data_IF_912796237902
#
_entry.id   IF_912796237902
#
_cell.length_a   1.000
_cell.length_b   1.000
_cell.length_c   1.000
_cell.angle_alpha   90.00
_cell.angle_beta   90.00
_cell.angle_gamma   90.00
#
_symmetry.space_group_name_H-M   'P 1'
#
loop_
_entity.id
_entity.type
_entity.pdbx_description
1 polymer ?
#
# COMPACT_ATOMS: atom_id res chain seq x y z
N UNK A 1 24.73 -16.65 16.94
CA UNK A 1 25.37 -15.58 17.23
C UNK A 1 26.09 -14.81 15.84
N UNK A 2 26.22 -15.33 15.06
CA UNK A 2 26.43 -14.42 13.92
C UNK A 2 25.67 -14.02 12.63
N UNK A 3 24.52 -14.68 12.66
CA UNK A 3 23.35 -14.11 12.42
C UNK A 3 23.07 -12.41 12.69
N UNK A 4 22.55 -12.78 14.10
CA UNK A 4 22.26 -11.17 14.63
C UNK A 4 23.14 -10.58 14.64
N UNK A 5 24.26 -10.59 14.17
CA UNK A 5 25.29 -9.26 14.25
C UNK A 5 24.92 -8.70 12.66
N UNK A 6 24.77 -9.76 11.76
CA UNK A 6 24.93 -9.01 10.36
C UNK A 6 23.80 -8.19 10.04
N UNK A 7 22.25 -8.56 10.76
CA UNK A 7 21.05 -7.43 10.33
C UNK A 7 21.45 -6.73 11.30
N UNK A 8 21.92 -6.38 11.99
CA UNK A 8 22.44 -4.95 12.86
C UNK A 8 23.84 -4.28 11.87
N UNK A 9 24.70 -4.78 11.40
CA UNK A 9 25.23 -4.55 10.09
C UNK A 9 24.34 -3.70 8.84
N UNK A 10 23.82 -4.56 8.73
CA UNK A 10 22.47 -4.29 7.17
C UNK A 10 22.15 -3.02 7.73
N UNK A 11 21.21 -3.09 9.12
CA UNK A 11 20.51 -1.65 9.27
C UNK A 11 21.36 -0.41 9.93
N UNK A 12 22.83 -0.53 10.09
CA UNK A 12 23.65 0.35 10.30
C UNK A 12 24.17 1.46 9.00
N UNK A 13 24.19 -0.02 7.99
CA UNK A 13 24.81 0.34 6.60
C UNK A 13 23.90 1.57 6.13
N UNK A 14 22.24 1.10 5.90
CA UNK A 14 21.12 1.49 5.37
C UNK A 14 21.17 2.88 6.22
N UNK A 15 21.31 2.97 7.46
CA UNK A 15 21.08 4.36 8.22
C UNK A 15 21.88 5.25 7.90
N UNK A 16 23.21 4.56 7.76
CA UNK A 16 24.30 5.67 7.12
C UNK A 16 24.08 6.24 5.97
N UNK A 17 23.45 5.55 4.65
CA UNK A 17 23.23 5.98 3.41
C UNK A 17 22.12 6.85 3.53
N UNK A 18 21.01 6.46 4.38
CA UNK A 18 20.14 7.91 4.46
C UNK A 18 20.54 8.69 4.99
N UNK A 19 21.63 9.13 5.84
CA UNK A 19 22.29 10.32 6.47
C UNK A 19 22.84 11.19 5.64
N UNK A 20 23.47 10.19 4.75
CA UNK A 20 24.25 10.87 3.50
C UNK A 20 23.66 11.51 2.61
N UNK A 21 22.07 11.23 1.79
CA UNK A 21 21.17 11.91 1.25
C UNK A 21 21.02 13.18 1.94
N UNK A 22 20.78 13.24 3.31
CA UNK A 22 20.94 14.50 3.82
C UNK A 22 21.90 15.31 3.96
N UNK A 23 23.50 14.97 3.83
CA UNK A 23 24.42 15.78 3.15
C UNK A 23 24.40 16.14 1.67
N UNK A 24 23.89 15.51 0.99
CA UNK A 24 23.34 16.25 -0.50
C UNK A 24 22.14 17.02 -1.00
N UNK A 25 21.76 17.17 -0.24
CA UNK A 25 20.57 18.07 0.29
C UNK A 25 20.93 19.52 0.41
N UNK A 26 22.54 20.05 0.43
CA UNK A 26 23.26 21.05 0.32
C UNK A 26 22.98 21.91 -0.98
N UNK A 27 22.28 21.24 -1.92
CA UNK A 27 22.18 22.60 -3.14
C UNK A 27 20.65 22.89 -3.04
N UNK A 28 20.84 24.64 -3.37
CA UNK A 28 19.35 25.43 -3.19
C UNK A 28 18.39 24.74 -4.30
N UNK A 29 18.17 24.00 -5.15
CA UNK A 29 17.72 23.07 -6.31
C UNK A 29 16.36 22.21 -5.49
N UNK A 30 17.53 21.21 -4.40
CA UNK A 30 17.09 20.23 -3.66
C UNK A 30 16.25 20.57 -2.74
N UNK A 31 16.50 21.79 -1.93
CA UNK A 31 15.33 22.29 -0.59
C UNK A 31 13.80 22.68 -1.48
N UNK A 32 14.00 23.36 -2.70
CA UNK A 32 12.92 23.99 -3.08
C UNK A 32 12.08 22.52 -3.40
N UNK A 33 12.65 21.56 -4.55
CA UNK A 33 11.91 20.06 -3.95
C UNK A 33 11.30 19.71 -3.02
N UNK A 34 12.22 19.75 -1.62
CA UNK A 34 11.72 19.73 -0.78
C UNK A 34 10.67 20.08 -0.03
N UNK A 35 10.44 21.50 -0.51
CA UNK A 35 9.09 22.36 -0.07
C UNK A 35 7.88 22.41 -0.38
N UNK A 36 8.14 22.29 -2.39
CA UNK A 36 7.02 21.45 -2.57
C UNK A 36 6.38 20.30 -2.74
N UNK A 37 7.52 18.79 -2.11
CA UNK A 37 6.80 18.36 -1.45
C UNK A 37 6.23 18.30 -0.33
N UNK A 38 6.45 18.90 1.10
CA UNK A 38 6.28 19.26 2.00
C UNK A 38 4.46 20.01 2.22
N UNK A 39 4.78 20.56 0.88
CA UNK A 39 3.13 21.24 0.48
C UNK A 39 2.09 20.76 0.00
N UNK A 40 2.83 19.67 -1.01
CA UNK A 40 1.80 18.82 -1.58
C UNK A 40 1.67 17.40 -0.10
N UNK A 41 2.59 17.04 0.49
CA UNK A 41 2.05 15.93 1.27
C UNK A 41 0.98 16.40 2.21
N UNK A 42 0.49 17.17 2.67
CA UNK A 42 -0.29 17.60 3.87
C UNK A 42 -1.65 17.39 2.51
N UNK A 43 -1.49 17.97 1.85
CA UNK A 43 -3.30 17.50 0.88
C UNK A 43 -3.94 15.71 0.39
N UNK A 44 -2.00 15.59 0.11
CA UNK A 44 -1.93 13.95 0.07
C UNK A 44 -2.31 13.15 1.48
N UNK A 45 -1.96 13.61 2.61
CA UNK A 45 -2.29 13.05 3.85
C UNK A 45 -3.73 12.58 4.12
N UNK A 46 -4.75 13.80 3.79
CA UNK A 46 -6.00 13.54 3.85
C UNK A 46 -6.63 12.24 2.69
N UNK A 47 -6.04 12.40 1.62
CA UNK A 47 -6.15 11.70 0.72
C UNK A 47 -6.05 10.34 1.22
N UNK A 48 -4.59 10.20 1.57
CA UNK A 48 -3.96 8.38 2.25
C UNK A 48 -5.35 8.15 3.05
N UNK A 49 -5.07 8.65 4.46
CA UNK A 49 -6.29 8.54 5.16
C UNK A 49 -7.28 7.94 4.62
N UNK A 50 -8.09 8.45 3.91
CA UNK A 50 -9.62 7.62 3.06
C UNK A 50 -9.00 6.59 2.67
N UNK A 51 -8.16 6.40 1.92
CA UNK A 51 -7.86 5.08 1.16
C UNK A 51 -7.71 4.11 2.29
N UNK A 52 -6.39 4.60 3.41
CA UNK A 52 -6.11 3.48 4.45
C UNK A 52 -7.83 3.25 4.70
N UNK A 53 -8.80 3.68 5.06
CA UNK A 53 -10.18 3.70 6.19
C UNK A 53 -10.98 2.41 5.23
N UNK A 54 -10.97 3.23 3.56
CA UNK A 54 -11.42 1.63 2.27
C UNK A 54 -11.06 0.82 2.46
N UNK A 55 -9.43 0.44 2.49
CA UNK A 55 -8.92 -0.68 2.34
C UNK A 55 -8.92 -1.33 3.79
N UNK A 56 -8.92 -0.81 5.13
CA UNK A 56 -9.04 -1.74 6.03
C UNK A 56 -10.71 -2.62 5.87
N UNK A 57 -11.14 -1.48 5.64
CA UNK A 57 -12.81 -1.66 5.24
C UNK A 57 -13.01 -3.03 4.34
N UNK A 58 -12.40 -3.38 3.15
CA UNK A 58 -12.33 -4.37 2.11
C UNK A 58 -11.62 -4.93 2.65
N UNK A 59 -10.73 -5.13 3.62
CA UNK A 59 -9.61 -6.33 4.23
C UNK A 59 -10.65 -6.86 4.82
N UNK A 60 -11.84 -6.23 6.11
CA UNK A 60 -12.57 -6.97 6.84
C UNK A 60 -13.60 -7.70 6.13
N UNK A 61 -14.14 -7.40 5.14
CA UNK A 61 -15.35 -7.56 4.36
C UNK A 61 -14.49 -8.91 3.25
N UNK A 62 -13.35 -8.67 2.77
CA UNK A 62 -13.24 -9.84 2.09
C UNK A 62 -12.50 -11.22 3.19
N UNK A 63 -11.92 -10.60 4.74
CA UNK A 63 -11.59 -11.73 5.63
C UNK A 63 -13.11 -12.62 5.51
N UNK A 64 -14.30 -11.42 6.12
CA UNK A 64 -15.55 -12.81 6.42
C UNK A 64 -15.86 -13.17 5.34
N UNK A 65 -16.00 -12.33 3.82
CA UNK A 65 -16.94 -13.48 2.90
C UNK A 65 -15.66 -14.61 2.10
N UNK A 66 -14.72 -14.69 2.32
CA UNK A 66 -13.33 -15.81 2.23
C UNK A 66 -12.90 -16.42 2.67
N UNK A 67 -12.44 -15.90 4.24
CA UNK A 67 -11.51 -16.34 5.00
C UNK A 67 -11.48 -17.93 5.22
N UNK A 68 -12.69 -18.16 5.07
CA UNK A 68 -13.07 -19.85 5.19
C UNK A 68 -12.52 -21.09 4.42
N UNK A 69 -12.23 -19.81 3.21
CA UNK A 69 -12.34 -21.05 2.20
C UNK A 69 -11.02 -20.66 1.14
N UNK A 70 -10.33 -19.23 1.19
CA UNK A 70 -9.28 -18.86 0.88
C UNK A 70 -7.77 -18.84 1.75
N UNK A 71 -6.68 -19.90 2.10
CA UNK A 71 -5.82 -19.08 2.85
C UNK A 71 -5.21 -17.83 2.52
N UNK A 72 -5.18 -17.27 1.51
CA UNK A 72 -4.23 -15.66 1.30
C UNK A 72 -5.63 -14.52 2.36
N UNK A 73 -7.10 -14.66 2.56
CA UNK A 73 -7.68 -14.59 3.25
C UNK A 73 -8.01 -14.78 4.76
N UNK A 74 -7.37 -16.21 5.00
CA UNK A 74 -7.33 -16.71 6.36
C UNK A 74 -7.44 -15.58 7.71
N UNK A 75 -6.76 -14.19 7.54
CA UNK A 75 -6.26 -13.35 9.17
C UNK A 75 -6.39 -12.04 8.33
N UNK A 76 -6.70 -11.06 8.97
CA UNK A 76 -6.86 -9.84 8.53
C UNK A 76 -5.33 -9.37 8.49
N UNK A 77 -4.83 -9.66 8.60
CA UNK A 77 -3.57 -9.07 7.85
C UNK A 77 -2.90 -9.71 7.15
N UNK A 78 -3.37 -11.47 6.90
CA UNK A 78 -3.01 -11.70 5.52
C UNK A 78 -3.87 -10.70 4.26
N UNK A 79 -5.02 -10.64 4.51
CA UNK A 79 -5.86 -10.12 3.67
C UNK A 79 -5.25 -8.88 3.18
N UNK A 80 -5.26 -8.24 4.19
CA UNK A 80 -4.63 -6.36 3.77
C UNK A 80 -3.20 -6.74 2.74
N UNK A 81 -2.73 -7.97 3.22
CA UNK A 81 -1.38 -8.04 2.67
C UNK A 81 -2.20 -8.42 0.60
N UNK A 82 -2.81 -9.41 0.75
CA UNK A 82 -3.59 -10.19 -0.10
C UNK A 82 -4.39 -8.37 -1.26
N UNK A 83 -4.97 -7.95 -0.47
CA UNK A 83 -5.36 -6.35 -1.26
C UNK A 83 -4.17 -5.35 -1.72
N UNK A 84 -2.95 -5.56 -0.98
CA UNK A 84 -2.06 -4.82 -1.26
C UNK A 84 -1.18 -5.44 -3.04
N UNK A 85 -0.92 -6.62 -2.77
CA UNK A 85 -0.32 -6.91 -3.70
C UNK A 85 -1.48 -6.77 -4.82
N UNK A 86 -3.00 -6.85 -5.07
CA UNK A 86 -4.10 -6.71 -5.68
C UNK A 86 -3.73 -5.01 -6.45
N UNK A 87 -3.62 -4.09 -5.49
CA UNK A 87 -3.00 -3.19 -5.47
C UNK A 87 -2.09 -2.58 -6.77
N UNK A 88 -1.29 -3.48 -6.35
CA UNK A 88 -0.20 -3.45 -7.70
C UNK A 88 -0.06 -4.19 -8.55
N UNK A 89 -1.71 -4.60 -9.18
CA UNK A 89 -1.94 -5.48 -10.08
C UNK A 89 -1.10 -7.20 -10.10
N UNK A 90 -0.72 -7.39 -9.06
CA UNK A 90 -0.51 -8.84 -8.67
C UNK A 90 -1.99 -9.66 -8.35
N UNK A 91 -2.87 -9.94 -8.53
CA UNK A 91 -4.32 -10.67 -7.68
C UNK A 91 -4.18 -12.11 -8.45
N UNK A 92 -4.45 -12.87 -7.11
CA UNK A 92 -4.72 -14.09 -7.52
C UNK A 92 -6.33 -14.56 -7.17
N UNK A 93 -7.21 -13.59 -8.86
CA UNK A 93 -8.60 -14.20 -9.05
C UNK A 93 -8.97 -15.32 -8.47
N UNK A 94 -8.36 -16.83 -9.50
CA UNK A 94 -8.23 -17.88 -9.62
C UNK A 94 -9.19 -18.76 -8.08
N UNK A 95 -8.48 -18.26 -7.12
CA UNK A 95 -9.25 -18.83 -5.87
C UNK A 95 -10.45 -18.03 -5.15
N UNK A 96 -10.28 -16.72 -5.27
CA UNK A 96 -11.17 -16.37 -4.90
C UNK A 96 -12.59 -16.98 -5.28
N UNK A 97 -12.89 -16.99 -6.56
CA UNK A 97 -13.98 -16.97 -7.82
C UNK A 97 -13.93 -18.40 -7.59
N UNK A 98 -13.59 -19.46 -7.23
CA UNK A 98 -13.67 -20.75 -6.35
C UNK A 98 -14.05 -20.88 -5.19
N UNK A 99 -14.35 -19.63 -4.35
CA UNK A 99 -14.96 -19.68 -3.29
C UNK A 99 -16.77 -19.24 -3.30
N UNK A 100 -16.46 -18.32 -4.12
CA UNK A 100 -17.84 -17.50 -4.73
C UNK A 100 -18.03 -17.31 -6.18
N UNK A 101 -18.63 -17.76 -7.27
CA UNK A 101 -18.41 -17.09 -8.44
C UNK A 101 -19.55 -16.28 -8.54
N UNK A 102 -20.17 -15.91 -7.33
CA UNK A 102 -20.94 -14.29 -7.65
C UNK A 102 -20.28 -13.12 -6.83
N UNK A 103 -20.06 -13.56 -5.60
CA UNK A 103 -19.62 -12.01 -5.14
C UNK A 103 -17.97 -12.34 -4.70
N UNK A 104 -17.47 -12.88 -5.43
CA UNK A 104 -16.35 -12.72 -5.87
C UNK A 104 -15.88 -11.57 -7.23
N UNK A 105 -16.63 -11.50 -8.05
CA UNK A 105 -16.30 -10.99 -9.45
C UNK A 105 -17.21 -9.32 -8.54
N UNK A 106 -18.16 -9.43 -7.73
CA UNK A 106 -18.94 -7.90 -6.98
C UNK A 106 -17.89 -7.08 -6.10
N UNK A 107 -17.29 -8.29 -5.05
CA UNK A 107 -16.07 -7.58 -4.20
C UNK A 107 -14.42 -7.20 -5.11
N UNK A 108 -14.67 -7.66 -6.04
CA UNK A 108 -13.07 -7.85 -6.64
C UNK A 108 -13.39 -6.36 -7.47
N UNK A 109 -14.02 -6.22 -8.32
CA UNK A 109 -14.75 -5.20 -9.30
C UNK A 109 -14.58 -3.63 -8.78
N UNK A 110 -15.53 -4.02 -7.45
CA UNK A 110 -15.58 -2.82 -6.79
C UNK A 110 -14.46 -2.08 -5.69
N UNK A 111 -13.68 -3.41 -5.60
CA UNK A 111 -12.06 -2.99 -5.03
C UNK A 111 -11.63 -1.77 -5.90
N UNK A 112 -11.48 -2.52 -7.16
CA UNK A 112 -10.64 -1.74 -8.65
C UNK A 112 -10.99 -0.88 -8.61
N UNK A 113 -12.29 -0.94 -8.94
CA UNK A 113 -13.22 0.07 -9.44
C UNK A 113 -12.71 1.31 -8.29
N UNK A 114 -13.10 1.33 -6.58
CA UNK A 114 -12.35 2.11 -5.43
C UNK A 114 -11.36 2.81 -5.72
N UNK A 115 -10.39 1.65 -5.80
CA UNK A 115 -8.77 1.90 -5.84
C UNK A 115 -8.46 2.96 -6.92
N UNK A 116 -8.75 2.59 -8.47
CA UNK A 116 -8.57 3.66 -9.42
C UNK A 116 -9.12 4.91 -9.28
N UNK A 117 -10.48 5.25 -9.16
CA UNK A 117 -10.96 6.00 -8.58
C UNK A 117 -10.36 7.45 -7.92
N UNK A 118 -9.93 6.48 -6.55
CA UNK A 118 -9.16 6.98 -5.40
C UNK A 118 -7.77 7.70 -6.57
N UNK A 119 -7.04 6.69 -6.95
CA UNK A 119 -5.75 7.36 -8.33
C UNK A 119 -5.86 8.17 -8.79
N UNK A 120 -7.08 7.99 -9.07
CA UNK A 120 -7.50 9.37 -10.94
C UNK A 120 -7.95 10.25 -9.94
N UNK A 121 -8.29 10.43 -8.80
CA UNK A 121 -8.95 11.57 -8.57
C UNK A 121 -7.67 12.67 -8.05
N UNK A 122 -7.38 11.84 -7.05
CA UNK A 122 -5.68 12.36 -6.97
C UNK A 122 -4.63 12.62 -8.32
N UNK A 123 -4.58 12.20 -8.49
CA UNK A 123 -3.71 12.84 -10.06
C UNK A 123 -4.32 13.69 -10.80
N UNK A 124 -5.41 13.77 -10.87
CA UNK A 124 -6.29 14.92 -11.53
C UNK A 124 -6.27 15.88 -10.67
N UNK A 125 -6.27 16.01 -9.40
CA UNK A 125 -6.71 17.40 -8.29
C UNK A 125 -5.01 17.74 -8.24
N UNK A 126 -4.00 17.55 -8.88
CA UNK A 126 -2.70 17.73 -8.85
C UNK A 126 -2.31 18.16 -9.79
N UNK A 127 -2.96 18.19 -10.97
CA UNK A 127 -2.96 18.97 -12.32
C UNK A 127 -3.74 20.02 -12.30
#
# INVERSE_FOLDING_TARGET
>A
MFYSKNHLYAMLLFFVFMKAFKYLNFNRVMGQLSNTLKKCAKDMMYFTLIFVIVFCAYSELGYMLFGNVVEDFSSIGLAMFTLLRTTLGDFQYDEIERADKVLAPMYFLSFIYLVFFVLLVRTFSIF
#
